data_IF_343856675015
#
_entry.id   IF_343856675015
#
_cell.length_a   1.000
_cell.length_b   1.000
_cell.length_c   1.000
_cell.angle_alpha   90.00
_cell.angle_beta   90.00
_cell.angle_gamma   90.00
#
_symmetry.space_group_name_H-M   'P 1'
#
loop_
_entity.id
_entity.type
_entity.pdbx_description
1 polymer ?
#
# COMPACT_ATOMS: atom_id res chain seq x y z
N UNK A 1 -2.64 -5.04 -21.41
CA UNK A 1 -2.57 -3.70 -21.72
C UNK A 1 -3.40 -2.82 -22.58
N UNK A 2 -4.54 -1.93 -21.57
CA UNK A 2 -5.46 -1.19 -22.65
C UNK A 2 -4.29 -0.04 -22.71
N UNK A 3 -4.20 0.58 -23.75
CA UNK A 3 -4.29 1.89 -23.88
C UNK A 3 -5.61 2.72 -24.36
N UNK A 4 -5.53 4.09 -23.51
CA UNK A 4 -6.58 5.33 -24.01
C UNK A 4 -6.13 6.41 -23.92
N UNK A 5 -6.52 7.15 -24.78
CA UNK A 5 -5.95 8.76 -24.95
C UNK A 5 -7.04 9.28 -24.17
N UNK A 6 -6.56 10.15 -23.31
CA UNK A 6 -7.18 10.70 -23.00
C UNK A 6 -6.86 13.10 -23.23
N UNK A 7 -7.39 13.55 -22.75
CA UNK A 7 -6.99 15.34 -22.57
C UNK A 7 -7.21 15.58 -21.11
N UNK A 8 -6.87 16.99 -21.05
CA UNK A 8 -7.14 17.63 -19.89
C UNK A 8 -8.60 17.53 -19.26
N UNK A 9 -8.57 17.21 -18.15
CA UNK A 9 -10.16 17.45 -17.43
C UNK A 9 -10.99 16.19 -17.75
N UNK A 10 -10.52 15.52 -18.68
CA UNK A 10 -11.06 13.88 -18.93
C UNK A 10 -10.81 12.83 -17.71
N UNK A 11 -12.09 11.85 -17.41
CA UNK A 11 -11.59 10.97 -16.72
C UNK A 11 -11.57 9.53 -17.46
N UNK A 12 -11.10 8.54 -16.18
CA UNK A 12 -11.19 7.54 -16.98
C UNK A 12 -12.25 6.36 -15.69
N UNK A 13 -12.70 5.47 -15.73
CA UNK A 13 -13.09 4.79 -15.34
C UNK A 13 -12.94 3.47 -14.98
N UNK A 14 -12.27 2.68 -13.54
CA UNK A 14 -11.89 1.48 -13.58
C UNK A 14 -12.61 0.82 -12.38
N UNK A 15 -13.39 -0.39 -13.15
CA UNK A 15 -15.18 -0.88 -12.49
C UNK A 15 -15.81 0.04 -12.25
N UNK A 16 -16.89 0.61 -11.20
CA UNK A 16 -17.26 1.32 -10.54
C UNK A 16 -16.91 2.17 -9.45
N UNK A 17 -15.56 1.57 -8.66
CA UNK A 17 -15.43 2.30 -7.74
C UNK A 17 -14.08 3.48 -7.91
N UNK A 18 -13.19 3.36 -9.10
CA UNK A 18 -11.69 3.94 -9.34
C UNK A 18 -12.02 4.97 -10.83
N UNK A 19 -11.93 6.14 -10.44
CA UNK A 19 -11.88 6.91 -11.24
C UNK A 19 -10.82 8.08 -11.33
N UNK A 20 -10.19 8.24 -12.32
CA UNK A 20 -8.89 8.44 -13.02
C UNK A 20 -8.96 10.12 -13.68
N UNK A 21 -8.50 10.97 -13.28
CA UNK A 21 -8.63 12.16 -13.93
C UNK A 21 -7.43 13.05 -14.09
N UNK A 22 -7.53 13.75 -15.48
CA UNK A 22 -6.06 13.97 -15.69
C UNK A 22 -6.56 15.48 -15.66
N UNK A 23 -5.71 16.23 -14.43
CA UNK A 23 -5.63 17.29 -13.98
C UNK A 23 -5.10 18.41 -14.64
N UNK A 24 -4.13 18.02 -14.93
CA UNK A 24 -2.79 18.83 -15.69
C UNK A 24 -1.90 18.09 -16.39
N UNK A 25 -2.00 18.76 -17.95
CA UNK A 25 -0.74 17.70 -18.75
C UNK A 25 0.37 19.38 -19.05
N UNK A 26 1.34 19.25 -18.88
CA UNK A 26 2.44 20.18 -18.71
C UNK A 26 3.85 19.45 -19.37
N UNK A 27 3.83 19.63 -20.69
CA UNK A 27 4.68 19.04 -21.66
C UNK A 27 4.84 17.66 -21.64
N UNK A 28 5.56 16.86 -20.68
CA UNK A 28 5.74 15.72 -20.62
C UNK A 28 5.50 15.30 -19.59
N UNK A 29 4.96 15.84 -18.76
CA UNK A 29 4.68 15.59 -17.18
C UNK A 29 3.07 15.62 -16.88
N UNK A 30 2.51 14.34 -16.66
CA UNK A 30 1.08 14.18 -16.59
C UNK A 30 0.88 14.28 -14.72
N UNK A 31 -0.26 15.26 -14.36
CA UNK A 31 -1.11 15.28 -13.54
C UNK A 31 -2.35 14.28 -12.99
N UNK A 32 -1.94 13.53 -12.54
CA UNK A 32 -3.37 12.34 -12.85
C UNK A 32 -3.50 12.69 -11.14
N UNK A 33 -5.67 12.91 -10.83
CA UNK A 33 -6.15 12.85 -10.20
C UNK A 33 -6.74 11.36 -9.82
N UNK A 34 -6.33 10.80 -8.80
CA UNK A 34 -7.13 9.08 -8.47
C UNK A 34 -7.96 9.25 -7.46
N UNK A 35 -9.22 9.21 -7.75
CA UNK A 35 -10.67 9.11 -6.75
C UNK A 35 -10.61 7.75 -6.57
N UNK A 36 -10.83 6.35 -5.50
CA UNK A 36 -10.57 5.48 -5.00
C UNK A 36 -11.19 5.07 -3.67
N UNK A 37 -12.11 4.27 -3.16
CA UNK A 37 -12.16 4.09 -2.21
C UNK A 37 -11.34 3.38 -1.22
N UNK A 38 -11.26 4.03 0.65
CA UNK A 38 -10.39 3.43 1.45
C UNK A 38 -9.61 2.18 1.06
N UNK A 39 -10.75 1.09 0.64
CA UNK A 39 -10.68 -0.92 0.51
C UNK A 39 -9.21 -0.50 -0.61
N UNK A 40 -9.26 0.38 -1.86
CA UNK A 40 -8.18 0.23 -2.52
C UNK A 40 -7.01 1.40 -2.28
N UNK A 41 -6.17 0.74 -1.97
CA UNK A 41 -5.00 1.67 -1.83
C UNK A 41 -4.10 1.83 -3.04
N UNK A 42 -4.13 3.60 -2.93
CA UNK A 42 -3.54 3.72 -4.11
C UNK A 42 -1.95 4.38 -3.31
N UNK A 43 -0.93 3.66 -4.56
CA UNK A 43 0.55 4.25 -4.14
C UNK A 43 1.33 4.29 -5.33
N UNK A 44 2.52 4.97 -5.17
CA UNK A 44 2.91 5.18 -6.27
C UNK A 44 3.88 3.76 -6.63
N UNK A 45 3.85 3.48 -8.12
CA UNK A 45 4.73 1.85 -7.96
C UNK A 45 6.42 1.90 -8.03
N UNK A 46 7.05 2.32 -7.66
CA UNK A 46 8.53 2.72 -6.76
C UNK A 46 8.20 1.97 -5.24
N UNK A 47 7.02 3.32 -4.48
CA UNK A 47 6.69 2.80 -2.99
C UNK A 47 6.28 1.36 -3.12
N UNK A 48 4.65 1.07 -3.73
CA UNK A 48 4.43 -0.83 -3.86
C UNK A 48 5.52 -1.61 -3.81
N UNK A 49 6.16 -1.62 -5.04
CA UNK A 49 7.69 -2.61 -5.11
C UNK A 49 8.59 -2.84 -3.90
N UNK A 50 8.42 -1.51 -3.45
CA UNK A 50 9.69 -1.26 -1.83
C UNK A 50 8.69 -1.91 -0.38
N UNK A 51 7.56 -1.64 -0.50
CA UNK A 51 6.61 -2.98 0.34
C UNK A 51 6.45 -4.00 0.17
N UNK A 52 6.14 -4.56 -1.28
CA UNK A 52 5.96 -5.82 -1.29
C UNK A 52 6.98 -6.68 -1.17
N UNK A 53 7.92 -6.19 -1.72
CA UNK A 53 10.11 -6.33 -1.10
C UNK A 53 10.18 -6.49 0.40
N UNK A 54 9.66 -5.41 1.07
CA UNK A 54 9.97 -5.69 2.67
C UNK A 54 8.96 -6.84 3.17
N UNK A 55 7.94 -7.00 2.60
CA UNK A 55 6.73 -7.51 3.39
C UNK A 55 7.13 -9.15 2.90
N UNK A 56 7.43 -9.21 1.55
CA UNK A 56 7.85 -10.48 1.41
C UNK A 56 9.43 -11.21 2.20
N UNK A 57 10.34 -10.21 2.90
CA UNK A 57 11.24 -10.70 3.54
C UNK A 57 10.94 -10.84 5.13
N UNK A 58 9.98 -10.05 5.13
CA UNK A 58 8.89 -9.95 6.85
C UNK A 58 8.74 -11.61 6.78
N UNK A 59 7.55 -12.22 5.59
CA UNK A 59 6.51 -13.35 5.38
C UNK A 59 7.59 -14.47 5.51
N UNK A 60 8.88 -14.50 4.96
CA UNK A 60 10.08 -15.37 5.80
C UNK A 60 10.48 -15.87 6.72
N UNK A 61 10.43 -15.01 7.96
CA UNK A 61 10.54 -14.77 9.18
C UNK A 61 10.02 -16.47 9.82
N UNK A 62 11.07 -16.94 10.32
CA UNK A 62 9.94 -18.06 10.81
C UNK A 62 9.79 -17.90 11.97
N UNK A 63 8.97 -18.23 13.10
CA UNK A 63 9.11 -18.33 14.82
C UNK A 63 9.64 -18.21 15.28
N UNK A 64 10.85 -19.43 14.92
CA UNK A 64 11.92 -19.35 15.33
C UNK A 64 13.34 -18.62 15.45
N UNK A 65 13.04 -16.84 14.75
CA UNK A 65 13.96 -16.27 14.91
C UNK A 65 13.69 -14.65 16.09
N UNK A 66 12.39 -15.00 16.64
CA UNK A 66 12.21 -14.72 17.80
C UNK A 66 12.84 -14.45 18.89
N UNK A 67 13.69 -13.23 19.37
CA UNK A 67 13.92 -13.68 20.75
C UNK A 67 13.44 -13.99 21.71
N UNK A 68 13.70 -15.37 22.54
CA UNK A 68 13.37 -15.90 23.73
C UNK A 68 12.82 -15.33 24.74
N UNK A 69 12.85 -13.38 24.94
CA UNK A 69 13.04 -12.87 26.31
C UNK A 69 12.10 -11.65 26.10
N UNK A 70 10.76 -12.45 26.41
CA UNK A 70 9.48 -11.60 26.61
C UNK A 70 8.43 -12.43 27.03
N UNK A 71 9.26 -13.57 27.99
CA UNK A 71 7.80 -13.89 28.84
C UNK A 71 8.58 -13.56 30.32
N UNK A 72 7.58 -11.95 31.08
CA UNK A 72 7.47 -11.86 32.40
C UNK A 72 7.31 -12.78 33.04
N UNK A 73 8.43 -12.92 34.39
CA UNK A 73 8.81 -14.23 35.50
C UNK A 73 7.33 -13.97 35.89
N UNK A 74 6.99 -15.69 36.48
CA UNK A 74 5.50 -15.54 36.81
C UNK A 74 5.75 -14.27 38.43
N UNK A 75 3.88 -13.72 38.34
CA UNK A 75 4.12 -13.35 40.05
C UNK A 75 4.57 -13.56 41.04
N UNK A 76 4.65 -13.51 42.18
CA UNK A 76 4.96 -14.30 43.34
C UNK A 76 3.69 -14.47 43.95
N UNK A 77 3.71 -15.22 44.31
CA UNK A 77 1.69 -15.83 44.72
C UNK A 77 1.70 -15.03 45.72
N UNK A 78 0.16 -14.55 46.65
CA UNK A 78 0.37 -14.22 47.85
C UNK A 78 0.81 -15.09 48.91
N UNK A 79 1.70 -14.38 50.09
CA UNK A 79 1.88 -14.83 51.25
C UNK A 79 0.54 -15.09 52.07
N UNK A 80 -0.19 -16.05 52.64
CA UNK A 80 -0.94 -15.82 53.88
C UNK A 80 -0.15 -16.55 54.99
#
# INVERSE_FOLDING_TARGET
>A
MLVLSRQRDESIMIGDNVQITIVDIRGDKVRLGIMAPSEIPVHRKEVYDAIQRENRKAAGVSTSDLPESAVPPPAPGPRG
#
